data_IF_798691167355
#
_entry.id   IF_798691167355
#
_cell.length_a   1.000
_cell.length_b   1.000
_cell.length_c   1.000
_cell.angle_alpha   90.00
_cell.angle_beta   90.00
_cell.angle_gamma   90.00
#
_symmetry.space_group_name_H-M   'P 1'
#
loop_
_entity.id
_entity.type
_entity.pdbx_description
1 polymer ?
#
# COMPACT_ATOMS: atom_id res chain seq x y z
N UNK A 1 21.68 5.37 4.32
CA UNK A 1 21.94 3.78 4.87
C UNK A 1 20.50 3.40 5.11
N UNK A 2 19.84 2.22 4.17
CA UNK A 2 18.62 1.34 4.11
C UNK A 2 18.95 0.89 5.72
N UNK A 3 17.76 0.92 7.00
CA UNK A 3 17.87 0.47 8.13
C UNK A 3 17.71 -0.68 7.76
N UNK A 4 17.04 -1.36 6.88
CA UNK A 4 16.64 -2.95 6.82
C UNK A 4 16.64 -4.06 5.69
N UNK A 5 18.42 -3.01 5.20
CA UNK A 5 19.36 -3.21 3.92
C UNK A 5 18.26 -4.09 2.58
N UNK A 6 17.13 -2.72 2.45
CA UNK A 6 16.40 -3.14 1.13
C UNK A 6 17.26 -2.85 -0.02
N UNK A 7 17.23 -2.96 -1.24
CA UNK A 7 17.79 -2.63 -2.22
C UNK A 7 16.91 -2.29 -3.23
N UNK A 8 17.48 -0.55 -3.34
CA UNK A 8 15.98 -0.06 -4.63
C UNK A 8 16.21 -0.75 -5.88
N UNK A 9 15.32 -0.65 -6.27
CA UNK A 9 15.38 -1.82 -7.62
C UNK A 9 14.19 -1.40 -8.64
N UNK A 10 15.00 -1.25 -10.27
CA UNK A 10 13.97 -0.32 -11.02
C UNK A 10 13.01 -1.93 -11.92
N UNK A 11 11.57 -1.72 -11.48
CA UNK A 11 10.82 -2.43 -12.39
C UNK A 11 10.95 -2.15 -14.12
N UNK A 12 10.15 -2.54 -14.82
CA UNK A 12 9.94 -3.08 -16.35
C UNK A 12 9.56 -1.48 -16.53
N UNK A 13 8.63 -1.14 -15.72
CA UNK A 13 8.27 0.55 -16.33
C UNK A 13 9.16 1.44 -15.90
N UNK A 14 10.82 0.95 -15.40
CA UNK A 14 11.35 1.76 -15.05
C UNK A 14 11.34 2.97 -14.06
N UNK A 15 10.34 2.67 -12.85
CA UNK A 15 9.86 3.02 -11.78
C UNK A 15 11.55 2.48 -10.59
N UNK A 16 11.64 3.19 -10.35
CA UNK A 16 12.77 3.05 -9.00
C UNK A 16 11.92 2.86 -7.80
N UNK A 17 11.88 2.09 -6.97
CA UNK A 17 11.31 1.31 -5.76
C UNK A 17 12.58 1.02 -4.86
N UNK A 18 11.99 0.89 -3.67
CA UNK A 18 12.93 0.11 -2.55
C UNK A 18 13.32 -0.43 -2.32
N UNK A 19 12.24 -1.62 -2.61
CA UNK A 19 12.88 -3.06 -3.02
C UNK A 19 12.08 -3.75 -4.15
N UNK A 20 12.69 -4.96 -4.13
CA UNK A 20 12.76 -6.10 -4.87
C UNK A 20 10.82 -6.63 -4.91
N UNK A 21 10.51 -6.45 -3.89
CA UNK A 21 9.39 -6.95 -3.58
C UNK A 21 8.22 -5.68 -4.27
N UNK A 22 8.52 -4.73 -3.78
CA UNK A 22 7.99 -3.44 -4.69
C UNK A 22 8.01 -3.42 -6.33
N UNK A 23 9.18 -3.61 -6.59
CA UNK A 23 9.57 -3.12 -8.06
C UNK A 23 8.66 -4.77 -8.54
N UNK A 24 9.14 -5.73 -8.27
CA UNK A 24 8.23 -7.03 -8.94
C UNK A 24 6.48 -6.91 -8.85
N UNK A 25 6.08 -6.23 -7.72
CA UNK A 25 4.40 -5.97 -7.33
C UNK A 25 3.96 -4.92 -8.36
N UNK A 26 4.86 -3.81 -9.12
CA UNK A 26 4.64 -2.99 -9.78
C UNK A 26 4.82 -3.37 -11.24
N UNK A 27 4.92 -4.35 -11.93
CA UNK A 27 5.41 -5.16 -12.87
C UNK A 27 4.29 -5.91 -13.21
N UNK A 28 3.83 -6.92 -11.75
CA UNK A 28 2.66 -7.69 -11.71
C UNK A 28 0.94 -6.12 -12.11
N UNK A 29 1.43 -5.09 -11.64
CA UNK A 29 0.50 -3.96 -11.41
C UNK A 29 0.28 -3.84 -13.10
N UNK A 30 1.66 -3.46 -14.03
CA UNK A 30 1.45 -2.90 -14.78
C UNK A 30 0.49 -4.24 -16.18
N UNK A 31 0.69 -5.25 -15.92
CA UNK A 31 0.52 -5.99 -16.35
C UNK A 31 -1.00 -6.25 -16.59
N UNK A 32 -1.35 -6.26 -14.91
CA UNK A 32 -3.19 -6.31 -14.98
C UNK A 32 -3.74 -4.60 -15.69
N UNK A 33 -2.96 -3.77 -15.47
CA UNK A 33 -3.21 -2.83 -16.30
C UNK A 33 -3.26 -2.83 -17.77
N UNK A 34 -2.50 -3.52 -18.21
CA UNK A 34 -2.32 -3.23 -19.70
C UNK A 34 -3.78 -4.44 -19.98
N UNK A 35 -3.77 -5.17 -19.67
CA UNK A 35 -5.00 -6.05 -19.76
C UNK A 35 -6.21 -5.76 -19.28
N UNK A 36 -6.01 -4.43 -18.67
CA UNK A 36 -7.33 -3.92 -18.56
C UNK A 36 -8.22 -3.99 -17.35
N UNK A 37 -7.64 -4.81 -16.26
CA UNK A 37 -8.31 -5.50 -14.88
C UNK A 37 -8.48 -4.25 -14.11
N UNK A 38 -7.75 -3.58 -13.98
CA UNK A 38 -7.52 -2.35 -13.45
C UNK A 38 -6.91 -0.71 -14.21
N UNK A 39 -7.61 0.31 -13.94
CA UNK A 39 -7.39 1.49 -13.93
C UNK A 39 -6.81 2.52 -13.33
N UNK A 40 -6.00 4.02 -13.86
CA UNK A 40 -5.85 4.62 -13.11
C UNK A 40 -4.45 4.21 -11.83
N UNK A 41 -3.63 3.62 -12.40
CA UNK A 41 -2.51 3.02 -11.34
C UNK A 41 -1.70 4.21 -11.03
N UNK A 42 -1.45 4.46 -9.87
CA UNK A 42 -1.48 5.80 -9.06
C UNK A 42 0.41 5.33 -8.92
N UNK A 43 1.90 5.56 -8.33
CA UNK A 43 2.80 5.48 -7.90
C UNK A 43 2.69 6.44 -7.03
N UNK A 44 2.64 6.06 -5.88
CA UNK A 44 3.03 6.89 -4.34
C UNK A 44 2.22 7.78 -3.81
N UNK A 45 0.85 7.33 -4.06
CA UNK A 45 -0.34 8.22 -3.26
C UNK A 45 0.34 8.99 -2.09
N UNK A 46 -0.06 9.86 -2.06
CA UNK A 46 -0.12 10.79 -0.72
C UNK A 46 -1.35 11.16 -0.18
N UNK A 47 -1.42 10.54 1.53
CA UNK A 47 -2.58 11.26 2.09
C UNK A 47 -2.32 12.05 3.30
N UNK A 48 -2.73 12.81 3.60
CA UNK A 48 -2.66 13.77 4.98
C UNK A 48 -3.46 13.31 5.89
N UNK A 49 -2.76 13.42 6.74
CA UNK A 49 -4.22 13.23 7.92
C UNK A 49 -3.55 14.46 9.03
N UNK A 50 -5.24 15.06 9.01
CA UNK A 50 -5.00 16.41 9.59
C UNK A 50 -6.37 16.30 10.93
N UNK A 51 -5.61 16.52 11.95
CA UNK A 51 -7.02 16.99 13.10
C UNK A 51 -6.88 18.19 13.95
N UNK A 52 -8.23 18.78 13.51
CA UNK A 52 -8.57 20.16 14.24
C UNK A 52 -7.60 20.93 13.14
N UNK A 53 -7.60 20.85 11.88
CA UNK A 53 -6.74 21.73 10.93
C UNK A 53 -4.81 21.85 10.80
N UNK A 54 -4.80 20.62 11.82
CA UNK A 54 -3.25 20.87 11.86
C UNK A 54 -3.13 19.30 11.25
N UNK A 55 -1.85 19.29 10.43
CA UNK A 55 -1.37 18.44 9.74
C UNK A 55 -0.47 17.54 10.88
N UNK A 56 -0.71 16.70 11.09
CA UNK A 56 -0.16 15.22 12.09
C UNK A 56 0.97 14.57 11.33
N UNK A 57 0.60 14.04 9.88
CA UNK A 57 1.46 13.22 9.28
C UNK A 57 1.07 13.82 8.01
N UNK A 58 2.17 12.95 7.06
CA UNK A 58 1.38 12.50 5.56
C UNK A 58 2.22 10.87 5.49
N UNK A 59 1.04 10.56 5.01
CA UNK A 59 1.21 8.67 4.55
C UNK A 59 1.32 8.37 2.92
N UNK A 60 2.00 7.92 2.68
CA UNK A 60 2.65 7.70 0.63
C UNK A 60 2.53 6.25 1.26
N UNK A 61 1.68 5.31 0.62
CA UNK A 61 1.16 4.57 0.02
C UNK A 61 2.48 4.28 -1.39
N UNK A 62 2.45 2.52 -1.74
CA UNK A 62 3.32 2.43 -2.76
C UNK A 62 2.52 2.48 -4.17
N UNK A 63 1.46 2.39 -4.00
CA UNK A 63 0.40 2.12 -5.11
C UNK A 63 -1.07 2.19 -4.89
N UNK A 64 -1.87 2.52 -6.15
CA UNK A 64 -3.21 2.92 -6.01
C UNK A 64 -3.79 2.75 -7.27
N UNK A 65 -4.77 2.16 -7.05
CA UNK A 65 -5.73 1.94 -8.43
C UNK A 65 -7.31 2.02 -8.50
N UNK A 66 -7.78 1.63 -9.69
CA UNK A 66 -9.33 1.89 -9.88
C UNK A 66 -9.56 0.00 -10.18
N UNK A 67 -10.26 -0.04 -9.55
CA UNK A 67 -11.22 -1.63 -10.13
C UNK A 67 -12.70 -0.81 -10.76
N UNK A 68 -13.39 -0.76 -11.48
CA UNK A 68 -14.51 -0.03 -12.08
C UNK A 68 -14.59 1.12 -11.08
N UNK A 69 -15.33 1.40 -10.36
CA UNK A 69 -15.78 2.66 -9.64
C UNK A 69 -14.66 2.73 -8.22
N UNK A 70 -14.23 1.46 -7.42
CA UNK A 70 -13.56 1.45 -6.22
C UNK A 70 -11.97 1.37 -6.48
N UNK A 71 -11.62 2.56 -5.34
CA UNK A 71 -10.26 2.89 -5.79
C UNK A 71 -9.45 1.79 -4.76
N UNK A 72 -8.24 1.05 -4.70
CA UNK A 72 -7.46 0.14 -3.79
C UNK A 72 -6.33 0.94 -3.99
N UNK A 73 -5.74 1.37 -2.52
CA UNK A 73 -4.55 1.99 -2.03
C UNK A 73 -3.72 0.35 -1.21
N UNK A 74 -2.47 0.63 -1.99
CA UNK A 74 -1.86 -0.87 -1.32
C UNK A 74 -0.38 -0.31 -0.74
N UNK A 75 -0.18 -1.10 0.21
CA UNK A 75 1.08 -0.79 0.66
C UNK A 75 2.09 -2.31 0.91
N UNK A 76 3.13 -2.78 0.25
CA UNK A 76 4.14 -3.80 -0.01
C UNK A 76 4.53 -3.32 1.32
N UNK A 77 4.66 -4.87 1.89
CA UNK A 77 5.14 -4.58 3.10
C UNK A 77 5.57 -6.19 4.10
N UNK A 78 6.97 -6.34 3.88
CA UNK A 78 7.45 -7.48 4.50
C UNK A 78 7.54 -7.51 6.08
N UNK A 79 7.41 -6.41 6.64
CA UNK A 79 7.25 -6.73 8.16
C UNK A 79 6.28 -5.41 8.30
N UNK A 80 5.63 -5.61 9.42
CA UNK A 80 4.86 -4.33 9.64
C UNK A 80 4.80 -4.30 11.03
N UNK A 81 4.83 -2.87 11.22
CA UNK A 81 5.60 -1.92 12.56
C UNK A 81 4.55 -1.46 12.93
N UNK A 82 4.55 -1.22 14.52
CA UNK A 82 3.53 -0.25 15.04
C UNK A 82 3.31 1.36 14.64
N UNK A 83 4.49 1.95 13.79
CA UNK A 83 4.05 3.16 13.36
C UNK A 83 3.42 2.94 12.16
N UNK A 84 3.50 1.98 11.37
CA UNK A 84 2.59 1.77 10.17
C UNK A 84 1.41 1.49 10.49
N UNK A 85 0.77 0.43 11.41
CA UNK A 85 -0.68 0.26 12.18
C UNK A 85 -1.09 1.49 12.37
N UNK A 86 -0.81 2.74 13.29
CA UNK A 86 -0.97 3.81 13.22
C UNK A 86 -1.24 4.59 12.81
N UNK A 87 -0.37 4.95 11.30
CA UNK A 87 -0.33 5.41 10.13
C UNK A 87 -2.01 5.27 9.66
N UNK A 88 -2.26 4.09 9.03
CA UNK A 88 -3.07 3.26 8.92
C UNK A 88 -4.05 3.21 9.05
N UNK A 89 -4.41 3.66 10.20
CA UNK A 89 -5.46 3.49 11.22
C UNK A 89 -6.10 5.26 10.74
N UNK A 90 -5.40 5.96 11.16
CA UNK A 90 -5.40 7.36 10.78
C UNK A 90 -5.75 7.97 9.74
N UNK A 91 -5.06 7.13 8.96
CA UNK A 91 -5.41 7.28 7.19
C UNK A 91 -6.95 6.84 7.28
N UNK A 92 -7.31 6.03 7.66
CA UNK A 92 -8.18 5.21 7.46
C UNK A 92 -10.05 6.05 7.55
N UNK A 93 -9.42 6.25 9.06
CA UNK A 93 -10.04 7.19 9.76
C UNK A 93 -10.11 9.03 9.31
N UNK A 94 -9.23 9.50 8.43
CA UNK A 94 -9.30 10.43 8.39
C UNK A 94 -9.97 10.61 6.48
N UNK A 95 -9.80 9.35 5.99
CA UNK A 95 -10.55 9.62 4.27
C UNK A 95 -11.23 8.59 4.18
N UNK A 96 -12.50 8.93 4.70
CA UNK A 96 -13.46 7.90 4.15
C UNK A 96 -13.56 7.39 3.09
N UNK A 97 -13.53 5.79 2.99
CA UNK A 97 -13.47 5.35 1.90
C UNK A 97 -12.55 4.56 1.27
N UNK A 98 -11.17 5.42 1.99
CA UNK A 98 -10.09 4.75 1.84
C UNK A 98 -9.65 3.63 2.78
N UNK A 99 -9.23 2.33 1.81
CA UNK A 99 -9.14 0.88 3.07
C UNK A 99 -7.43 0.48 2.42
N UNK A 100 -6.78 0.55 3.34
CA UNK A 100 -5.10 0.29 2.82
C UNK A 100 -5.08 -1.22 2.97
N UNK A 101 -4.82 -2.02 1.95
CA UNK A 101 -4.42 -3.28 1.75
C UNK A 101 -2.71 -3.40 1.84
N UNK A 102 -2.31 -4.66 2.44
CA UNK A 102 -1.18 -5.21 2.60
C UNK A 102 -0.62 -6.27 1.11
N UNK A 103 0.34 -5.69 0.66
CA UNK A 103 1.34 -6.77 -0.22
C UNK A 103 2.38 -7.86 0.12
N UNK A 104 2.31 -8.82 0.27
CA UNK A 104 1.19 -10.32 0.04
C UNK A 104 0.21 -10.08 1.31
N UNK A 105 -1.03 -10.46 0.95
CA UNK A 105 -1.80 -10.89 1.89
C UNK A 105 -1.64 -11.27 2.85
N UNK A 106 -2.20 -11.51 4.11
CA UNK A 106 -1.25 -11.57 5.45
C UNK A 106 -2.63 -12.97 5.74
N UNK A 107 -1.65 -13.98 6.07
CA UNK A 107 -2.59 -14.93 6.09
C UNK A 107 -3.98 -14.36 7.54
N UNK A 108 -5.01 -14.98 7.60
CA UNK A 108 -5.51 -14.46 8.98
C UNK A 108 -5.13 -16.10 9.91
N UNK A 109 -5.16 -15.76 11.06
CA UNK A 109 -5.13 -16.61 11.83
C UNK A 109 -6.75 -17.33 11.86
N UNK A 110 -7.01 -18.36 11.62
CA UNK A 110 -8.11 -19.16 11.56
C UNK A 110 -7.97 -19.54 13.40
N UNK A 111 -8.57 -19.18 13.51
CA UNK A 111 -8.83 -19.63 14.74
C UNK A 111 -9.08 -20.20 15.20
N UNK A 112 -8.87 -20.20 15.30
CA UNK A 112 -8.77 -21.13 16.34
C UNK A 112 -10.03 -19.96 16.99
N UNK A 113 -10.37 -19.79 16.61
CA UNK A 113 -11.30 -19.61 16.52
C UNK A 113 -12.42 -20.09 17.46
N UNK A 114 -12.39 -19.60 17.74
CA UNK A 114 -12.94 -20.28 18.85
C UNK A 114 -13.66 -20.31 19.39
N UNK A 115 -14.10 -20.77 18.98
CA UNK A 115 -14.87 -20.93 18.99
C UNK A 115 -15.56 -21.15 19.98
N UNK A 116 -15.40 -20.96 20.37
CA UNK A 116 -16.04 -21.09 20.90
C UNK A 116 -16.64 -20.82 21.25
#
# INVERSE_FOLDING_TARGET
MNKYSAKKTVCAAQHLHDSKMEAARCDDLHVLLERGDISRLEQQPVFKVEINGKLICRYIADFAWHVGDCRVVEDVKGMLTPVFNLKKKMVEASHPGVVITIYPPRKRKTAKRKAK
#
